data_IF_370841225407
#
_entry.id   IF_370841225407
#
_cell.length_a   1.000
_cell.length_b   1.000
_cell.length_c   1.000
_cell.angle_alpha   90.00
_cell.angle_beta   90.00
_cell.angle_gamma   90.00
#
_symmetry.space_group_name_H-M   'P 1'
#
loop_
_entity.id
_entity.type
_entity.pdbx_description
1 polymer ?
#
# COMPACT_ATOMS: atom_id res chain seq x y z
N UNK A 1 2.16 -14.91 -57.15
CA UNK A 1 0.60 -14.29 -57.71
C UNK A 1 -0.55 -14.84 -57.34
N UNK A 2 -0.85 -14.54 -56.22
CA UNK A 2 -2.42 -14.61 -55.41
C UNK A 2 -2.91 -13.78 -54.88
N UNK A 3 -3.84 -13.09 -55.43
CA UNK A 3 -4.63 -11.74 -54.44
C UNK A 3 -5.68 -12.15 -54.18
N UNK A 4 -6.12 -12.72 -52.97
CA UNK A 4 -7.87 -12.22 -52.43
C UNK A 4 -7.76 -11.11 -50.75
N UNK A 5 -8.67 -10.38 -51.40
CA UNK A 5 -9.19 -9.59 -50.96
C UNK A 5 -10.23 -9.54 -50.20
N UNK A 6 -10.46 -9.45 -48.86
CA UNK A 6 -12.31 -9.25 -48.02
C UNK A 6 -12.27 -8.22 -47.58
N UNK A 7 -13.69 -7.55 -47.90
CA UNK A 7 -14.16 -6.54 -47.68
C UNK A 7 -15.15 -6.90 -46.86
N UNK A 8 -15.01 -6.05 -45.82
CA UNK A 8 -15.59 -5.43 -44.54
C UNK A 8 -16.63 -4.45 -44.63
N UNK A 9 -18.24 -4.45 -44.46
CA UNK A 9 -18.95 -3.56 -44.50
C UNK A 9 -18.97 -1.99 -43.56
N UNK A 10 -18.67 -1.31 -43.50
CA UNK A 10 -19.09 0.03 -42.55
C UNK A 10 -20.80 0.22 -42.30
N UNK A 11 -20.82 0.19 -41.23
CA UNK A 11 -22.02 0.31 -40.52
C UNK A 11 -21.95 2.15 -39.42
N UNK A 12 -22.27 3.05 -39.88
CA UNK A 12 -22.70 4.10 -39.27
C UNK A 12 -23.76 3.67 -38.67
N UNK A 13 -23.87 4.02 -36.59
CA UNK A 13 -24.90 4.66 -36.76
C UNK A 13 -24.26 5.89 -35.17
N UNK A 14 -24.80 6.73 -35.50
CA UNK A 14 -24.95 8.18 -34.77
C UNK A 14 -26.37 7.67 -33.47
N UNK A 15 -26.51 8.41 -32.99
CA UNK A 15 -27.17 8.73 -31.56
C UNK A 15 -26.52 9.74 -30.66
N UNK A 16 -26.17 11.24 -30.92
CA UNK A 16 -26.37 12.10 -29.75
C UNK A 16 -28.13 12.28 -28.87
N UNK A 17 -27.37 12.33 -27.57
CA UNK A 17 -28.71 12.58 -26.49
C UNK A 17 -27.99 13.59 -25.65
N UNK A 18 -28.24 14.56 -26.37
CA UNK A 18 -28.56 15.85 -25.10
C UNK A 18 -29.29 15.57 -23.70
N UNK A 19 -28.21 16.11 -23.20
CA UNK A 19 -28.97 16.13 -21.38
C UNK A 19 -28.60 17.05 -20.54
N UNK A 20 -29.31 18.09 -20.94
CA UNK A 20 -29.52 19.06 -20.21
C UNK A 20 -29.79 19.31 -18.73
N UNK A 21 -29.29 18.64 -17.71
CA UNK A 21 -29.94 18.69 -16.16
C UNK A 21 -29.08 19.46 -15.06
N UNK A 22 -29.48 20.72 -14.91
CA UNK A 22 -30.00 21.04 -13.92
C UNK A 22 -28.77 21.26 -12.44
N UNK A 23 -28.31 22.43 -12.69
CA UNK A 23 -27.45 23.05 -11.12
C UNK A 23 -28.74 23.09 -10.14
N UNK A 24 -28.29 22.43 -9.06
CA UNK A 24 -28.54 22.44 -7.77
C UNK A 24 -27.73 22.86 -7.15
N UNK A 25 -28.64 23.81 -5.85
CA UNK A 25 -28.09 24.80 -5.00
C UNK A 25 -27.42 24.23 -3.98
N UNK A 26 -25.90 24.67 -3.82
CA UNK A 26 -25.63 23.80 -2.50
C UNK A 26 -25.87 24.89 -0.91
N UNK A 27 -26.18 24.02 -0.49
CA UNK A 27 -26.80 24.22 1.32
C UNK A 27 -25.48 24.61 1.58
N UNK A 28 -25.17 25.90 2.35
CA UNK A 28 -24.05 26.45 2.94
C UNK A 28 -24.34 26.06 4.25
N UNK A 29 -23.82 24.62 5.18
CA UNK A 29 -24.15 24.68 6.25
C UNK A 29 -23.18 25.45 7.58
N UNK A 30 -23.06 25.97 7.95
CA UNK A 30 -22.29 26.98 8.89
C UNK A 30 -22.53 25.97 10.33
N UNK A 31 -21.72 25.70 10.86
CA UNK A 31 -20.94 24.67 11.91
C UNK A 31 -21.02 25.59 12.93
N UNK A 32 -21.68 25.76 14.14
CA UNK A 32 -21.64 27.07 14.71
C UNK A 32 -19.85 26.42 15.86
N UNK A 33 -18.83 27.49 15.86
CA UNK A 33 -17.66 27.19 16.52
C UNK A 33 -18.12 27.43 17.96
N UNK A 34 -18.35 26.77 19.18
CA UNK A 34 -18.26 27.16 20.12
C UNK A 34 -18.65 26.27 21.23
N UNK A 35 -17.80 25.39 21.18
CA UNK A 35 -17.46 24.21 22.53
C UNK A 35 -16.02 24.38 22.86
N UNK A 36 -15.26 25.48 23.49
CA UNK A 36 -14.29 25.31 24.20
C UNK A 36 -14.19 24.11 25.41
N UNK A 37 -13.83 22.98 25.03
CA UNK A 37 -13.64 22.14 26.25
C UNK A 37 -11.91 22.24 26.61
N UNK A 38 -11.68 23.37 27.51
CA UNK A 38 -10.66 23.20 28.00
C UNK A 38 -10.54 22.08 29.37
N UNK A 39 -10.47 21.09 28.91
CA UNK A 39 -10.18 20.00 29.53
C UNK A 39 -8.36 19.34 29.82
N UNK A 40 -7.65 20.17 30.81
CA UNK A 40 -6.08 20.21 30.88
C UNK A 40 -5.96 18.91 32.04
N UNK A 41 -6.54 18.06 31.13
CA UNK A 41 -6.76 16.32 31.69
C UNK A 41 -4.61 16.38 32.19
N UNK A 42 -4.31 15.97 33.27
CA UNK A 42 -2.79 15.61 33.58
C UNK A 42 -2.38 14.35 33.01
N UNK A 43 -3.38 13.54 31.97
CA UNK A 43 -2.40 12.30 31.57
C UNK A 43 -2.29 12.83 29.75
N UNK A 44 -2.25 13.75 29.39
CA UNK A 44 -1.60 13.79 28.11
C UNK A 44 -0.29 13.69 27.77
N UNK A 45 0.52 13.57 28.93
CA UNK A 45 1.95 13.31 28.71
C UNK A 45 2.17 12.18 28.80
N UNK A 46 1.50 11.14 29.35
CA UNK A 46 2.06 9.91 29.03
C UNK A 46 1.49 8.86 27.85
N UNK A 47 0.48 9.86 26.93
CA UNK A 47 0.26 8.97 25.99
C UNK A 47 1.08 9.94 24.43
N UNK A 48 1.52 10.83 24.73
CA UNK A 48 2.50 11.15 23.87
C UNK A 48 4.00 10.22 24.23
N UNK A 49 4.47 9.94 25.36
CA UNK A 49 5.22 9.40 25.96
C UNK A 49 5.17 8.00 25.12
N UNK A 50 3.91 7.25 25.11
CA UNK A 50 3.57 5.63 24.55
C UNK A 50 3.24 5.90 22.95
N UNK A 51 2.62 6.87 22.70
CA UNK A 51 2.92 7.13 20.71
C UNK A 51 4.85 7.24 20.54
N UNK A 52 5.04 7.66 20.93
CA UNK A 52 6.90 8.27 20.39
C UNK A 52 7.25 6.70 20.92
N UNK A 53 6.99 5.90 22.15
CA UNK A 53 7.47 4.63 21.60
C UNK A 53 6.71 3.48 20.31
N UNK A 54 5.59 3.38 20.15
CA UNK A 54 5.10 3.14 19.30
C UNK A 54 5.64 3.31 17.72
N UNK A 55 5.84 4.91 17.97
CA UNK A 55 6.67 5.35 16.22
C UNK A 55 8.17 4.53 16.49
N UNK A 56 8.77 4.93 17.71
CA UNK A 56 9.68 4.32 17.77
C UNK A 56 9.77 2.37 17.38
N UNK A 57 9.01 2.01 18.17
CA UNK A 57 9.03 0.15 17.45
C UNK A 57 8.34 -0.03 15.89
N UNK A 58 7.65 0.88 15.31
CA UNK A 58 7.28 0.99 13.90
C UNK A 58 8.71 1.29 13.08
N UNK A 59 9.58 1.98 14.20
CA UNK A 59 11.23 2.06 13.25
C UNK A 59 12.02 1.07 13.17
N UNK A 60 12.08 0.34 14.89
CA UNK A 60 12.57 -0.60 14.88
C UNK A 60 12.28 -2.19 14.39
N UNK A 61 10.73 -2.31 13.79
CA UNK A 61 10.62 -3.77 13.73
C UNK A 61 11.25 -3.90 12.02
N UNK A 62 12.39 -4.90 11.95
CA UNK A 62 13.34 -4.64 10.84
C UNK A 62 12.31 -5.61 9.81
N UNK A 63 10.76 -5.94 9.63
CA UNK A 63 10.81 -6.66 8.69
C UNK A 63 10.32 -5.68 7.39
N UNK A 64 10.99 -6.18 6.55
CA UNK A 64 10.79 -5.77 5.15
C UNK A 64 11.52 -4.69 4.01
N UNK A 65 11.34 -3.73 5.53
CA UNK A 65 11.99 -1.96 4.79
C UNK A 65 13.18 -1.78 4.03
N UNK A 66 13.10 -2.09 2.60
CA UNK A 66 14.13 -2.03 1.24
C UNK A 66 15.08 -0.69 1.83
N UNK A 67 16.76 -0.73 2.04
CA UNK A 67 17.40 0.08 2.35
C UNK A 67 16.93 1.17 0.44
N UNK A 68 17.33 2.34 0.96
CA UNK A 68 17.05 3.68 -0.33
C UNK A 68 17.95 3.36 -1.26
N UNK A 69 19.49 2.74 -1.81
CA UNK A 69 20.12 1.98 -2.67
C UNK A 69 19.68 0.85 -3.10
N UNK A 70 18.91 -0.16 -2.34
CA UNK A 70 18.01 -1.18 -3.12
C UNK A 70 16.61 -0.70 -3.61
N UNK A 71 16.10 0.20 -2.94
CA UNK A 71 14.84 0.56 -3.76
C UNK A 71 15.12 1.51 -5.20
N UNK A 72 16.44 2.29 -5.26
CA UNK A 72 16.86 2.54 -6.70
C UNK A 72 17.29 1.65 -7.39
N UNK A 73 18.49 0.46 -7.10
CA UNK A 73 18.69 -0.77 -8.00
C UNK A 73 17.24 -1.55 -8.49
N UNK A 74 16.40 -1.43 -7.30
CA UNK A 74 15.48 -2.22 -7.91
C UNK A 74 14.67 -1.62 -8.69
N UNK A 75 14.16 -0.43 -8.69
CA UNK A 75 13.50 0.34 -9.82
C UNK A 75 13.94 0.76 -11.38
N UNK A 76 15.41 0.66 -11.02
CA UNK A 76 15.96 0.86 -11.83
C UNK A 76 16.94 -0.63 -12.95
N UNK A 77 16.57 -1.84 -12.39
CA UNK A 77 16.68 -3.03 -13.07
C UNK A 77 15.10 -3.38 -13.51
N UNK A 78 14.03 -2.73 -13.20
CA UNK A 78 13.03 -3.05 -13.75
C UNK A 78 12.99 -3.03 -15.25
N UNK A 79 12.84 -4.25 -16.14
CA UNK A 79 12.63 -4.37 -17.64
C UNK A 79 11.31 -3.39 -18.14
N UNK A 80 11.76 -2.54 -19.54
CA UNK A 80 10.21 -1.89 -19.69
C UNK A 80 9.71 -3.06 -21.24
N UNK A 81 8.82 -3.15 -21.11
CA UNK A 81 8.08 -4.40 -22.27
C UNK A 81 7.48 -3.07 -23.35
N UNK A 82 7.53 -3.85 -24.06
CA UNK A 82 7.08 -2.86 -25.79
C UNK A 82 5.74 -4.13 -26.04
N UNK A 83 5.08 -3.40 -26.61
CA UNK A 83 3.27 -4.04 -27.44
C UNK A 83 3.68 -4.79 -27.28
N UNK A 84 4.78 -5.32 -28.80
CA UNK A 84 4.90 -6.10 -29.23
C UNK A 84 5.57 -7.45 -28.50
N UNK A 85 5.57 -7.35 -27.09
CA UNK A 85 6.64 -8.29 -26.06
C UNK A 85 4.97 -8.56 -25.38
N UNK A 86 4.50 -7.55 -24.87
CA UNK A 86 2.77 -7.91 -24.21
C UNK A 86 2.33 -8.61 -25.08
N UNK A 87 1.52 -8.32 -26.56
CA UNK A 87 0.94 -9.41 -27.44
C UNK A 87 1.67 -11.12 -27.01
N UNK A 88 3.20 -11.21 -26.84
CA UNK A 88 3.94 -12.29 -27.52
C UNK A 88 3.56 -13.33 -26.11
N UNK A 89 3.51 -12.62 -25.40
CA UNK A 89 3.05 -13.09 -23.75
C UNK A 89 1.71 -13.93 -23.40
N UNK A 90 0.61 -13.21 -24.22
CA UNK A 90 -0.82 -13.07 -24.37
C UNK A 90 -1.27 -12.23 -23.71
N UNK A 91 -1.01 -11.49 -23.03
CA UNK A 91 -1.22 -10.49 -21.78
C UNK A 91 -2.07 -9.04 -22.73
N UNK A 92 -2.61 -9.41 -23.89
CA UNK A 92 -3.10 -8.53 -24.88
C UNK A 92 -4.08 -7.31 -24.10
N UNK A 93 -5.34 -8.58 -23.60
CA UNK A 93 -6.65 -7.59 -23.00
C UNK A 93 -6.51 -7.60 -21.32
N UNK A 94 -5.38 -7.79 -21.05
CA UNK A 94 -5.15 -7.99 -19.20
C UNK A 94 -4.74 -6.62 -18.84
N UNK A 95 -4.91 -6.54 -17.49
CA UNK A 95 -4.56 -4.86 -16.92
C UNK A 95 -3.69 -4.98 -15.62
N UNK A 96 -3.28 -4.20 -15.57
CA UNK A 96 -2.51 -3.46 -13.94
C UNK A 96 -3.79 -3.81 -13.13
N UNK A 97 -3.12 -4.53 -12.26
CA UNK A 97 -3.95 -5.25 -11.02
C UNK A 97 -3.63 -4.19 -10.18
N UNK A 98 -2.97 -2.90 -10.26
CA UNK A 98 -2.94 -1.98 -9.60
C UNK A 98 -3.84 -0.67 -9.81
N UNK A 99 -3.57 0.12 -10.68
CA UNK A 99 -4.58 1.28 -11.28
C UNK A 99 -5.87 0.49 -11.92
N UNK A 100 -6.24 -0.79 -12.39
CA UNK A 100 -7.01 -1.12 -13.24
C UNK A 100 -7.10 -0.80 -14.63
N UNK A 101 -5.63 -0.14 -15.07
CA UNK A 101 -5.75 0.07 -16.23
C UNK A 101 -5.41 -0.74 -17.42
N UNK A 102 -5.60 -0.95 -18.54
CA UNK A 102 -4.96 -2.28 -19.70
C UNK A 102 -4.13 -1.74 -20.10
N UNK A 103 -3.47 -2.38 -20.43
CA UNK A 103 -1.64 -2.56 -20.53
C UNK A 103 -1.38 -1.69 -21.90
N UNK A 104 -2.26 -1.97 -22.99
CA UNK A 104 -2.41 -1.24 -24.37
C UNK A 104 -2.60 0.41 -24.06
N UNK A 105 -3.39 0.63 -23.09
CA UNK A 105 -3.73 1.92 -22.46
C UNK A 105 -2.10 3.08 -22.58
N UNK A 106 -1.66 1.96 -21.47
CA UNK A 106 -0.56 2.10 -20.67
C UNK A 106 0.70 2.59 -21.71
N UNK A 107 0.69 1.70 -22.43
CA UNK A 107 1.74 1.64 -23.87
C UNK A 107 1.79 2.87 -24.70
N UNK A 108 0.43 2.92 -24.96
CA UNK A 108 -0.05 4.22 -25.73
C UNK A 108 -0.02 5.50 -24.83
N UNK A 109 -0.07 5.62 -23.77
CA UNK A 109 0.24 6.61 -22.79
C UNK A 109 1.56 7.09 -23.16
N UNK A 110 2.52 6.06 -22.69
CA UNK A 110 4.19 6.45 -23.01
C UNK A 110 4.38 6.83 -24.33
N UNK A 111 4.27 6.27 -25.61
CA UNK A 111 4.44 6.49 -26.72
C UNK A 111 4.04 7.80 -27.16
N UNK A 112 2.39 8.13 -26.31
CA UNK A 112 2.27 10.18 -26.61
C UNK A 112 2.90 11.03 -25.79
N UNK A 113 3.05 10.32 -24.64
CA UNK A 113 4.14 11.53 -23.39
C UNK A 113 5.47 11.53 -24.48
N UNK A 114 6.26 10.26 -24.84
CA UNK A 114 7.56 10.76 -25.64
C UNK A 114 7.61 11.53 -26.94
N UNK A 115 6.47 10.92 -27.62
CA UNK A 115 6.23 11.80 -28.69
C UNK A 115 5.97 13.42 -28.14
N UNK A 116 5.52 13.81 -27.70
CA UNK A 116 4.82 15.49 -26.98
C UNK A 116 6.11 15.74 -25.94
N UNK A 117 7.16 15.05 -25.52
CA UNK A 117 8.32 15.60 -24.73
C UNK A 117 7.52 16.11 -23.42
N UNK A 118 6.48 15.46 -22.64
CA UNK A 118 5.95 16.56 -21.72
C UNK A 118 6.52 16.34 -20.21
N UNK A 119 6.76 17.23 -19.59
CA UNK A 119 7.50 17.15 -18.93
C UNK A 119 6.48 16.47 -17.28
N UNK A 120 5.94 16.70 -17.70
CA UNK A 120 4.39 15.85 -16.19
C UNK A 120 4.96 14.28 -15.50
N UNK A 121 5.54 14.02 -16.43
CA UNK A 121 5.92 11.96 -16.20
C UNK A 121 7.26 12.09 -16.23
N UNK A 122 7.90 11.55 -15.19
CA UNK A 122 9.69 10.82 -15.77
C UNK A 122 9.42 9.53 -16.51
N UNK A 123 10.43 9.58 -17.76
CA UNK A 123 10.15 8.40 -18.90
C UNK A 123 10.65 7.05 -17.95
N UNK A 124 10.96 7.17 -16.61
CA UNK A 124 11.08 6.15 -16.26
C UNK A 124 10.27 5.45 -15.39
N UNK A 125 8.72 6.05 -15.26
CA UNK A 125 8.01 5.68 -14.67
C UNK A 125 7.13 5.50 -15.64
N UNK A 126 6.83 5.43 -16.93
CA UNK A 126 6.08 5.93 -17.86
C UNK A 126 6.21 3.34 -18.78
N UNK A 127 5.16 3.21 -19.12
CA UNK A 127 5.07 2.12 -19.86
C UNK A 127 4.39 0.98 -18.57
N UNK A 128 4.67 -0.41 -19.06
CA UNK A 128 4.54 -1.84 -18.30
C UNK A 128 5.61 -2.47 -18.19
N UNK A 129 6.01 -3.37 -17.05
CA UNK A 129 7.36 -3.81 -16.54
C UNK A 129 6.70 -5.16 -16.21
N UNK A 130 7.34 -5.82 -16.29
CA UNK A 130 7.45 -7.28 -15.80
C UNK A 130 8.47 -7.85 -14.50
N UNK A 131 8.07 -8.11 -13.60
CA UNK A 131 8.82 -9.14 -12.47
C UNK A 131 9.98 -10.21 -13.08
N UNK A 132 10.54 -10.38 -14.03
CA UNK A 132 11.10 -11.19 -14.40
C UNK A 132 12.48 -11.51 -13.90
N UNK A 133 13.14 -11.42 -12.78
CA UNK A 133 14.41 -11.93 -12.42
C UNK A 133 13.92 -13.06 -11.77
N UNK A 134 14.78 -14.62 -11.41
CA UNK A 134 14.70 -15.87 -11.36
C UNK A 134 14.14 -16.18 -9.82
N UNK A 135 13.96 -15.19 -8.97
CA UNK A 135 13.41 -15.31 -7.84
C UNK A 135 11.66 -14.49 -7.95
N UNK A 136 11.74 -13.63 -8.59
CA UNK A 136 10.54 -12.88 -9.00
C UNK A 136 9.38 -13.77 -9.64
N UNK A 137 8.27 -13.38 -9.40
CA UNK A 137 6.98 -14.14 -9.47
C UNK A 137 6.65 -13.84 -11.07
N UNK A 138 6.91 -13.24 -12.04
CA UNK A 138 6.74 -12.95 -13.42
C UNK A 138 5.36 -12.00 -13.62
N UNK A 139 4.80 -11.33 -12.43
CA UNK A 139 3.43 -10.45 -12.20
C UNK A 139 4.16 -9.23 -13.06
N UNK A 140 3.16 -8.71 -14.03
CA UNK A 140 3.36 -7.38 -14.78
C UNK A 140 2.24 -6.37 -14.24
N UNK A 141 3.05 -5.21 -14.32
CA UNK A 141 2.48 -4.11 -13.44
C UNK A 141 2.60 -2.55 -14.67
N UNK A 142 2.16 -1.55 -14.67
CA UNK A 142 2.60 -0.29 -15.18
C UNK A 142 3.92 -0.04 -13.86
N UNK A 143 4.53 0.79 -14.58
CA UNK A 143 5.84 1.04 -14.09
C UNK A 143 5.30 1.90 -12.92
N UNK A 144 4.81 3.26 -12.73
CA UNK A 144 4.05 3.86 -12.24
C UNK A 144 3.80 3.33 -10.80
N UNK A 145 3.01 2.56 -10.86
CA UNK A 145 2.67 1.94 -9.49
C UNK A 145 2.95 1.19 -8.60
N UNK A 146 4.27 -0.03 -9.07
CA UNK A 146 4.92 -0.64 -8.84
C UNK A 146 6.35 -0.01 -8.30
N UNK A 147 6.58 1.08 -8.58
CA UNK A 147 7.73 1.87 -8.81
C UNK A 147 6.98 2.50 -6.98
N UNK A 148 5.92 3.10 -6.86
CA UNK A 148 5.40 3.70 -6.15
C UNK A 148 5.57 2.65 -4.84
N UNK A 149 4.97 1.64 -4.85
CA UNK A 149 5.36 0.39 -4.38
C UNK A 149 6.05 0.05 -3.26
N UNK A 150 7.03 0.03 -4.29
CA UNK A 150 8.76 0.12 -3.82
C UNK A 150 9.07 1.20 -3.18
N UNK A 151 8.87 2.45 -3.44
CA UNK A 151 9.47 3.88 -2.77
C UNK A 151 8.51 3.90 -1.13
N UNK A 152 7.38 2.93 -1.37
CA UNK A 152 6.77 3.09 -0.48
C UNK A 152 7.30 1.88 1.00
N UNK A 153 8.92 1.31 0.51
CA UNK A 153 9.41 0.09 1.52
C UNK A 153 8.58 -1.12 1.16
N UNK A 154 7.71 -1.70 0.07
CA UNK A 154 7.48 -2.84 0.57
C UNK A 154 8.46 -3.65 -0.57
N UNK A 155 9.02 -4.68 0.15
CA UNK A 155 10.14 -5.47 -0.63
C UNK A 155 8.96 -7.01 -1.05
N UNK A 156 7.79 -6.55 -1.44
CA UNK A 156 6.98 -8.13 -1.78
C UNK A 156 5.94 -7.66 -2.61
N UNK A 157 5.90 -8.26 -3.94
CA UNK A 157 5.10 -8.13 -5.00
C UNK A 157 3.49 -8.10 -4.43
N UNK A 158 3.01 -7.00 -5.03
CA UNK A 158 1.34 -6.77 -4.80
C UNK A 158 0.10 -7.97 -4.99
N UNK A 159 0.97 -8.53 -5.83
CA UNK A 159 -0.31 -9.94 -6.49
C UNK A 159 -0.16 -11.01 -5.15
N UNK A 160 1.03 -11.47 -5.36
CA UNK A 160 1.54 -12.79 -4.28
C UNK A 160 1.81 -13.05 -3.38
N UNK A 161 2.59 -11.89 -3.18
CA UNK A 161 3.38 -11.70 -1.34
C UNK A 161 4.81 -11.99 -1.57
N UNK A 162 5.67 -12.16 -2.92
CA UNK A 162 6.96 -13.28 -3.29
C UNK A 162 7.47 -11.94 -3.21
N UNK A 163 8.95 -12.30 -2.21
CA UNK A 163 10.13 -11.25 -2.00
C UNK A 163 10.67 -10.54 -3.49
N UNK A 164 10.77 -9.05 -3.61
CA UNK A 164 11.45 -8.75 -4.37
C UNK A 164 12.74 -9.01 -4.92
N UNK A 165 13.65 -8.95 -3.37
CA UNK A 165 15.08 -8.73 -3.60
C UNK A 165 15.48 -10.56 -4.00
N UNK A 166 16.50 -10.96 -4.01
CA UNK A 166 16.84 -11.84 -3.91
C UNK A 166 16.97 -12.21 -2.48
N UNK A 167 16.29 -13.02 -1.65
CA UNK A 167 16.75 -13.42 -0.25
C UNK A 167 17.94 -13.73 -0.28
N UNK A 168 18.63 -13.23 0.98
CA UNK A 168 19.89 -13.78 0.82
C UNK A 168 20.23 -15.34 1.30
N UNK A 169 19.19 -16.10 0.93
CA UNK A 169 18.78 -17.04 0.94
C UNK A 169 19.64 -18.47 0.65
N UNK A 170 20.84 -17.94 0.51
CA UNK A 170 22.22 -18.67 0.10
C UNK A 170 23.65 -18.14 1.28
N UNK A 171 23.61 -17.21 1.62
CA UNK A 171 24.48 -16.32 2.27
C UNK A 171 24.39 -16.86 3.47
N UNK A 172 24.72 -17.95 4.52
CA UNK A 172 24.60 -17.96 5.20
C UNK A 172 25.36 -17.16 5.97
N UNK A 173 24.40 -16.97 7.06
CA UNK A 173 24.66 -15.35 8.10
C UNK A 173 26.27 -15.78 8.40
N UNK A 174 27.04 -14.82 8.30
CA UNK A 174 27.95 -14.77 8.97
C UNK A 174 28.63 -15.16 10.34
N UNK A 175 29.48 -15.79 10.54
CA UNK A 175 29.70 -15.60 12.46
C UNK A 175 29.63 -14.84 13.35
N UNK A 176 29.75 -13.33 12.41
CA UNK A 176 29.88 -12.30 13.21
C UNK A 176 27.85 -11.91 13.14
N UNK A 177 27.35 -11.99 12.06
CA UNK A 177 26.06 -11.88 11.81
C UNK A 177 25.10 -12.44 13.15
N UNK A 178 25.07 -14.04 13.22
CA UNK A 178 25.01 -14.38 14.19
C UNK A 178 25.49 -13.74 15.52
N UNK A 179 26.73 -13.34 15.90
CA UNK A 179 27.00 -12.97 17.12
C UNK A 179 26.32 -11.91 17.68
N UNK A 180 25.68 -10.79 16.76
CA UNK A 180 25.51 -9.89 16.58
C UNK A 180 23.87 -9.63 17.42
N UNK A 181 23.30 -10.76 16.38
CA UNK A 181 22.01 -11.34 16.73
C UNK A 181 22.09 -11.74 18.03
N UNK A 182 22.67 -12.73 18.48
CA UNK A 182 23.06 -13.08 19.84
C UNK A 182 23.29 -12.53 20.95
N UNK A 183 23.98 -10.98 20.91
CA UNK A 183 24.35 -10.04 21.63
C UNK A 183 22.91 -9.20 21.54
N UNK A 184 21.97 -8.98 20.97
CA UNK A 184 20.98 -8.30 20.36
C UNK A 184 19.95 -9.13 21.03
N UNK A 185 19.69 -10.11 20.90
CA UNK A 185 18.75 -11.19 21.73
C UNK A 185 19.05 -10.82 23.36
N UNK A 186 20.23 -11.45 23.51
CA UNK A 186 20.52 -11.05 24.97
C UNK A 186 20.24 -9.81 25.70
N UNK A 187 20.35 -8.57 25.22
CA UNK A 187 20.24 -7.34 25.31
C UNK A 187 18.63 -7.05 25.67
N UNK A 188 17.70 -7.76 24.75
CA UNK A 188 16.26 -7.60 24.96
C UNK A 188 15.84 -8.31 25.52
N UNK A 189 16.29 -9.55 25.87
CA UNK A 189 15.94 -10.18 27.20
C UNK A 189 16.49 -9.82 28.82
N UNK A 190 17.26 -8.77 28.59
CA UNK A 190 17.84 -8.29 29.43
C UNK A 190 16.76 -7.19 29.98
N UNK A 191 16.70 -6.40 29.24
CA UNK A 191 15.55 -6.02 29.51
C UNK A 191 13.92 -5.61 29.73
N UNK A 192 13.60 -7.03 28.82
CA UNK A 192 12.19 -7.44 29.03
C UNK A 192 12.15 -8.07 30.28
N UNK A 193 13.12 -8.87 30.77
CA UNK A 193 13.13 -9.49 32.58
C UNK A 193 12.93 -7.70 33.63
N UNK A 194 13.74 -6.85 33.10
CA UNK A 194 13.48 -5.62 33.78
C UNK A 194 12.72 -4.84 33.67
N UNK A 195 12.07 -4.75 32.69
CA UNK A 195 10.53 -4.36 32.33
C UNK A 195 9.22 -5.05 33.17
N UNK A 196 9.32 -6.15 33.57
CA UNK A 196 8.74 -7.36 33.85
C UNK A 196 8.69 -7.66 35.61
N UNK A 197 10.13 -7.48 36.18
CA UNK A 197 10.56 -6.42 37.78
C UNK A 197 9.69 -5.23 38.00
N UNK A 198 9.70 -4.39 37.28
CA UNK A 198 8.90 -3.42 37.27
C UNK A 198 7.62 -3.03 37.57
N UNK A 199 7.04 -4.13 37.00
CA UNK A 199 6.09 -4.39 36.93
C UNK A 199 5.34 -5.08 38.38
N UNK A 200 6.21 -5.87 38.27
CA UNK A 200 5.90 -6.71 40.19
C UNK A 200 6.02 -5.65 41.36
N UNK A 201 6.95 -5.04 40.84
CA UNK A 201 7.01 -3.73 41.94
C UNK A 201 6.27 -3.20 42.25
N UNK A 202 5.49 -2.45 41.10
CA UNK A 202 4.10 -1.60 41.39
C UNK A 202 3.25 -2.47 41.56
N UNK A 203 3.35 -3.70 41.44
CA UNK A 203 2.17 -4.37 41.96
C UNK A 203 2.03 -4.56 43.63
N UNK A 204 3.34 -4.96 43.80
CA UNK A 204 3.99 -4.98 45.51
C UNK A 204 3.43 -3.79 46.46
N UNK A 205 4.06 -2.83 45.84
CA UNK A 205 3.71 -1.67 45.88
C UNK A 205 2.23 -1.19 46.48
N UNK A 206 1.00 -1.70 45.93
CA UNK A 206 -0.22 -1.56 45.93
C UNK A 206 -0.39 -0.32 45.38
N UNK A 207 0.03 0.50 44.39
CA UNK A 207 0.18 1.36 43.25
C UNK A 207 -1.17 0.65 42.52
N UNK A 208 -2.77 1.09 43.27
CA UNK A 208 -3.98 0.70 42.58
C UNK A 208 -3.99 1.16 40.64
N UNK A 209 -3.19 0.89 39.83
CA UNK A 209 -3.46 1.71 38.48
C UNK A 209 -4.89 1.55 37.98
N UNK A 210 -5.76 2.42 38.55
CA UNK A 210 -6.91 2.12 37.48
C UNK A 210 -7.57 1.34 37.02
N UNK A 211 -8.06 0.46 37.37
CA UNK A 211 -8.09 -0.87 36.81
C UNK A 211 -9.10 -0.74 35.28
N UNK A 212 -9.19 0.12 34.58
CA UNK A 212 -9.84 0.93 33.56
C UNK A 212 -8.80 1.12 32.40
N UNK A 213 -7.79 1.35 32.70
CA UNK A 213 -7.02 2.08 31.64
C UNK A 213 -6.02 0.60 30.75
N UNK A 214 -5.96 -0.45 31.05
CA UNK A 214 -5.70 -1.31 30.36
C UNK A 214 -6.92 -2.37 29.42
N UNK A 215 -7.59 -2.18 29.77
CA UNK A 215 -8.92 -2.25 29.00
C UNK A 215 -8.89 -1.19 27.83
N UNK A 216 -9.45 -0.24 27.81
CA UNK A 216 -8.83 1.02 27.27
C UNK A 216 -8.11 0.99 26.37
N UNK A 217 -7.05 0.41 26.57
CA UNK A 217 -5.56 0.32 25.43
C UNK A 217 -5.94 -0.99 24.86
N UNK A 218 -6.24 -2.00 25.73
CA UNK A 218 -6.41 -2.97 24.56
C UNK A 218 -7.77 -3.05 23.69
N UNK A 219 -9.00 -2.43 24.24
CA UNK A 219 -9.92 -2.22 22.93
C UNK A 219 -9.44 -1.05 21.86
N UNK A 220 -7.92 -0.18 22.25
CA UNK A 220 -8.00 0.48 20.99
C UNK A 220 -6.85 -0.19 20.32
N UNK A 221 -6.10 -0.77 20.74
CA UNK A 221 -4.88 -1.53 20.10
C UNK A 221 -5.74 -2.81 19.31
N UNK A 222 -7.07 -3.27 20.30
CA UNK A 222 -7.65 -4.69 19.47
C UNK A 222 -9.06 -4.21 18.76
N UNK A 223 -9.13 -3.13 18.04
CA UNK A 223 -9.99 -3.78 16.63
C UNK A 223 -9.18 -4.65 15.56
N UNK A 224 -8.23 -4.97 15.68
CA UNK A 224 -7.99 -6.24 15.13
C UNK A 224 -9.16 -7.40 15.29
N UNK A 225 -10.54 -6.93 14.77
CA UNK A 225 -11.65 -8.14 14.95
C UNK A 225 -10.80 -8.57 13.97
N UNK A 226 -10.40 -9.90 14.38
CA UNK A 226 -11.05 -10.64 12.73
C UNK A 226 -12.32 -10.95 12.47
N UNK A 227 -13.11 -9.94 11.67
CA UNK A 227 -14.39 -9.98 12.01
C UNK A 227 -14.75 -11.58 10.84
N UNK A 228 -14.94 -12.48 11.86
CA UNK A 228 -15.91 -13.40 10.98
C UNK A 228 -17.41 -13.05 11.01
N UNK A 229 -17.39 -12.79 10.41
CA UNK A 229 -18.88 -12.24 9.56
C UNK A 229 -20.10 -11.22 10.09
N UNK A 230 -19.67 -10.24 10.42
CA UNK A 230 -21.09 -8.91 10.11
C UNK A 230 -21.44 -7.96 8.92
N UNK A 231 -21.41 -8.72 7.90
CA UNK A 231 -21.95 -7.87 6.98
C UNK A 231 -23.15 -7.18 7.10
N UNK A 232 -22.92 -5.71 7.96
CA UNK A 232 -23.93 -4.63 8.56
C UNK A 232 -24.20 -4.21 6.90
N UNK A 233 -25.92 -4.55 7.27
CA UNK A 233 -26.77 -4.34 6.06
C UNK A 233 -27.48 -3.11 5.51
N UNK A 234 -26.79 -2.02 6.31
CA UNK A 234 -27.56 -0.54 6.16
C UNK A 234 -26.99 0.10 5.14
N UNK A 235 -25.75 0.04 4.31
CA UNK A 235 -25.24 1.06 3.82
C UNK A 235 -26.06 1.10 2.17
N UNK A 236 -27.55 0.11 1.68
CA UNK A 236 -27.73 -0.25 0.50
C UNK A 236 -29.44 0.51 0.46
N UNK A 237 -30.39 0.61 1.52
CA UNK A 237 -30.93 1.36 1.57
C UNK A 237 -31.17 3.00 1.14
N UNK A 238 -29.95 3.68 1.26
CA UNK A 238 -29.95 5.38 0.73
C UNK A 238 -29.82 5.36 -1.05
N UNK A 239 -29.67 4.48 -1.62
CA UNK A 239 -29.48 4.41 -2.96
C UNK A 239 -30.88 4.32 -3.73
N UNK A 240 -31.75 3.27 -2.91
CA UNK A 240 -33.00 2.98 -3.97
C UNK A 240 -33.97 4.28 -3.85
N UNK A 241 -33.90 5.63 -3.29
CA UNK A 241 -35.11 6.42 -3.18
C UNK A 241 -34.35 7.51 -4.69
N UNK A 242 -33.31 7.21 -5.51
CA UNK A 242 -32.79 7.83 -6.70
C UNK A 242 -33.47 7.08 -7.98
N UNK A 243 -34.04 6.21 -8.16
CA UNK A 243 -34.71 5.34 -9.27
C UNK A 243 -35.86 5.08 -8.92
N UNK A 244 -36.93 5.37 -8.82
CA UNK A 244 -38.26 5.53 -8.13
C UNK A 244 -39.11 6.77 -9.34
#
# INVERSE_FOLDING_TARGET
>A
MTTTGLVFPRLLSERAASASRLLRPYHHYTMDPSVETNTSSPYNGALEDIQELINSLREQVPAGRLSSSQIQKLISDLPRLEEKKVIELGERDNFCPICFTPYLTILTEEEMALALDSPAHPPEELGVTKLSQPWQCGHMFCRRDISKWIYGGHDSCPMCRRLLIEGQAGEEPTEEDRQEEAEYARTYSTFARQMLEMQRRLVEENISFPQGMFAEFAARAGDGSVDTNTYSRDDRSEYSSMYS
#
